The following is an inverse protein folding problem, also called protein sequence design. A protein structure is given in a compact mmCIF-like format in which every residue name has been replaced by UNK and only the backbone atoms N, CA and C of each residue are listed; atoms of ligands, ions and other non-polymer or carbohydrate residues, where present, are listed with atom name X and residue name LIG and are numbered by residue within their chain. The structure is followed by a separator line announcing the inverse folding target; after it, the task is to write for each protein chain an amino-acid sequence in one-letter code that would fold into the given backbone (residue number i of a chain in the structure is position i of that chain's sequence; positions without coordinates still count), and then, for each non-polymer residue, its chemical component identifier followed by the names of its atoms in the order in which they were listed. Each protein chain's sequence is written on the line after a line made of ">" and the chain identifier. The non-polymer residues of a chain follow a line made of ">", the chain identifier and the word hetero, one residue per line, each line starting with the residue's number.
data_IF_184744866982
#
_entry.id   IF_184744866982
#
_cell.length_a   1.000
_cell.length_b   1.000
_cell.length_c   1.000
_cell.angle_alpha   90.00
_cell.angle_beta   90.00
_cell.angle_gamma   90.00
#
_symmetry.space_group_name_H-M   'P 1'
#
loop_
_entity.id
_entity.type
_entity.pdbx_description
1 polymer ?
#
# COMPACT_ATOMS: atom_id res chain seq x y z
N UNK A 1 -8.06 42.21 0.95
CA UNK A 1 -7.32 41.47 1.32
C UNK A 1 -7.58 39.79 0.76
N UNK A 2 -7.25 38.77 0.46
CA UNK A 2 -8.02 37.83 0.63
C UNK A 2 -6.73 36.94 1.47
N UNK A 3 -7.22 36.42 2.45
CA UNK A 3 -6.75 35.17 3.10
C UNK A 3 -6.89 33.81 2.75
N UNK A 4 -5.76 33.67 2.06
CA UNK A 4 -5.21 32.12 1.26
C UNK A 4 -5.14 31.41 2.87
N UNK A 5 -5.87 30.88 3.48
CA UNK A 5 -5.41 29.69 4.64
C UNK A 5 -4.61 28.69 4.02
N UNK A 6 -3.21 28.86 3.91
CA UNK A 6 -2.46 27.45 3.16
C UNK A 6 -2.57 26.51 4.35
N UNK A 7 -3.72 25.66 4.36
CA UNK A 7 -3.74 23.98 5.48
C UNK A 7 -2.62 23.30 5.03
N UNK A 8 -1.20 23.30 5.45
CA UNK A 8 0.19 23.23 5.06
C UNK A 8 -0.35 21.24 5.79
N UNK A 9 -0.04 20.21 4.76
CA UNK A 9 -0.47 18.85 5.15
C UNK A 9 0.11 18.70 6.17
N UNK A 10 -0.54 17.68 7.42
CA UNK A 10 0.11 17.63 8.72
C UNK A 10 1.27 16.75 8.39
N UNK A 11 2.13 16.23 9.30
CA UNK A 11 3.10 15.06 8.96
C UNK A 11 2.79 13.97 8.71
N UNK A 12 1.48 13.45 9.11
CA UNK A 12 0.93 12.28 8.85
C UNK A 12 0.30 12.13 6.85
N UNK A 13 0.21 13.05 6.56
CA UNK A 13 -0.65 12.96 5.55
C UNK A 13 1.23 13.17 4.56
N UNK A 14 2.12 14.17 4.84
CA UNK A 14 3.13 13.98 4.39
C UNK A 14 3.85 12.22 4.19
N UNK A 15 3.82 11.61 5.26
CA UNK A 15 4.14 10.04 5.08
C UNK A 15 2.88 9.50 4.38
N UNK A 16 2.24 9.66 4.47
CA UNK A 16 1.39 9.34 3.18
C UNK A 16 1.31 9.03 1.88
N UNK A 17 2.20 10.51 1.65
CA UNK A 17 2.47 11.12 0.15
C UNK A 17 3.22 10.09 0.00
N UNK A 18 4.33 10.24 0.73
CA UNK A 18 6.06 9.37 0.47
C UNK A 18 5.68 7.88 0.40
N UNK A 19 4.53 6.85 1.10
CA UNK A 19 4.74 5.89 1.39
C UNK A 19 3.59 5.80 0.07
N UNK A 20 2.71 6.77 -0.89
CA UNK A 20 1.96 5.98 -1.66
C UNK A 20 2.73 5.14 -3.05
N UNK A 21 4.24 5.69 -3.18
CA UNK A 21 4.99 5.22 -4.14
C UNK A 21 5.06 3.41 -3.62
N UNK A 22 5.48 3.19 -2.64
CA UNK A 22 5.62 1.91 -1.80
C UNK A 22 4.44 1.03 -2.23
N UNK A 23 3.02 1.80 -1.26
CA UNK A 23 1.99 1.10 -1.39
C UNK A 23 1.54 0.41 -2.79
N UNK A 24 1.79 1.38 -3.95
CA UNK A 24 1.89 1.07 -5.52
C UNK A 24 2.92 0.45 -5.98
N UNK A 25 3.93 -0.01 -5.49
CA UNK A 25 4.99 -0.78 -6.00
C UNK A 25 4.63 -2.27 -5.45
N UNK A 26 4.34 -2.16 -4.14
CA UNK A 26 4.03 -3.33 -3.57
C UNK A 26 2.69 -4.34 -4.09
N UNK A 27 1.60 -3.26 -4.25
CA UNK A 27 0.03 -3.79 -5.01
C UNK A 27 0.63 -4.51 -6.36
N UNK A 28 1.44 -3.50 -7.10
CA UNK A 28 1.87 -3.95 -8.97
C UNK A 28 2.62 -5.14 -8.53
N UNK A 29 3.43 -5.57 -7.50
CA UNK A 29 4.50 -6.40 -7.85
C UNK A 29 3.68 -7.92 -7.35
N UNK A 30 2.55 -7.74 -6.23
CA UNK A 30 1.82 -8.82 -5.53
C UNK A 30 0.61 -9.34 -6.52
N UNK A 31 0.09 -7.85 -7.69
CA UNK A 31 -0.96 -8.77 -8.17
C UNK A 31 -0.19 -9.56 -9.48
N UNK A 32 0.50 -8.90 -9.89
CA UNK A 32 1.40 -9.40 -11.06
C UNK A 32 1.79 -11.12 -11.10
N UNK A 33 2.10 -11.03 -9.54
CA UNK A 33 2.46 -12.29 -9.57
C UNK A 33 1.56 -13.46 -8.87
N UNK A 34 -0.12 -12.63 -8.64
CA UNK A 34 -1.53 -13.55 -8.24
C UNK A 34 -1.44 -13.60 -9.52
N UNK A 35 -1.94 -12.77 -10.73
CA UNK A 35 -2.31 -13.04 -11.67
C UNK A 35 -2.92 -14.44 -12.82
N UNK A 36 -1.71 -14.85 -12.48
CA UNK A 36 -2.09 -16.26 -12.75
C UNK A 36 -2.99 -17.22 -12.04
N UNK A 37 -3.41 -16.94 -10.78
CA UNK A 37 -3.86 -17.79 -9.93
C UNK A 37 -5.21 -16.59 -9.40
N UNK A 38 -5.98 -16.24 -9.95
CA UNK A 38 -7.04 -15.88 -8.99
C UNK A 38 -7.02 -14.26 -9.43
N UNK A 39 -5.64 -14.00 -9.28
CA UNK A 39 -5.68 -12.15 -8.47
C UNK A 39 -5.67 -12.35 -7.15
N UNK A 40 -4.95 -11.43 -6.17
CA UNK A 40 -4.92 -11.18 -4.62
C UNK A 40 -5.85 -9.48 -4.60
N UNK A 41 -6.46 -8.59 -3.56
CA UNK A 41 -6.47 -7.95 -3.15
C UNK A 41 -5.68 -7.76 -2.38
N UNK A 42 -5.22 -6.30 -2.13
CA UNK A 42 -4.23 -5.72 -0.89
C UNK A 42 -4.75 -5.02 -0.27
N UNK A 43 -4.36 -5.02 1.09
CA UNK A 43 -4.61 -4.14 1.85
C UNK A 43 -3.77 -3.62 3.03
N UNK A 44 -3.77 -2.65 2.97
CA UNK A 44 -2.75 -1.67 3.56
C UNK A 44 -3.32 -1.09 5.30
N UNK A 45 -2.62 -1.89 6.16
CA UNK A 45 -3.00 -1.12 7.39
C UNK A 45 -1.62 -0.09 7.74
N UNK A 46 -2.10 1.63 8.32
CA UNK A 46 -1.27 1.89 8.62
C UNK A 46 -0.97 2.30 10.26
N UNK A 47 0.16 3.07 10.79
CA UNK A 47 0.02 3.33 11.64
C UNK A 47 0.00 5.07 11.53
N UNK A 48 -0.24 5.61 13.19
CA UNK A 48 -0.84 6.67 13.29
C UNK A 48 0.04 8.10 12.74
N UNK A 49 1.29 7.85 12.52
CA UNK A 49 1.93 8.43 11.92
C UNK A 49 2.29 8.58 10.37
N UNK A 50 1.35 7.72 9.66
CA UNK A 50 1.50 7.47 8.26
C UNK A 50 1.65 6.71 7.45
N UNK A 51 3.13 5.93 8.70
CA UNK A 51 3.70 4.87 7.75
C UNK A 51 2.51 3.77 7.80
N UNK A 52 3.31 2.51 6.52
CA UNK A 52 2.42 1.23 6.17
C UNK A 52 3.08 0.45 7.89
N UNK A 53 1.95 0.10 8.32
CA UNK A 53 2.01 -1.07 9.47
C UNK A 53 2.41 -2.76 8.73
N UNK A 54 1.10 -3.17 7.96
CA UNK A 54 0.84 -4.63 7.53
C UNK A 54 0.39 -4.34 6.50
N UNK A 55 0.81 -5.05 5.95
CA UNK A 55 0.36 -5.66 4.07
C UNK A 55 -0.74 -6.86 4.07
N UNK A 56 -1.89 -6.65 4.09
CA UNK A 56 -3.13 -8.03 4.26
C UNK A 56 -2.97 -8.56 2.50
N UNK A 57 -3.03 -9.57 2.40
CA UNK A 57 -3.27 -10.42 0.55
C UNK A 57 -4.91 -10.89 1.39
N UNK A 58 -5.45 -10.88 0.34
CA UNK A 58 -7.16 -11.70 0.42
C UNK A 58 -7.54 -12.14 -0.78
N UNK A 59 -7.64 -13.35 -1.38
CA UNK A 59 -7.49 -13.97 -2.40
C UNK A 59 -7.65 -15.70 -2.53
N UNK A 60 -7.24 -16.62 -3.40
CA UNK A 60 -7.12 -17.76 -3.19
C UNK A 60 -5.03 -18.43 -1.91
N UNK A 61 -5.13 -19.30 -1.65
CA UNK A 61 -4.11 -19.68 -0.99
C UNK A 61 -2.73 -19.44 -2.12
N UNK A 62 -2.92 -20.10 -2.90
CA UNK A 62 -1.98 -20.21 -4.16
C UNK A 62 -1.82 -18.20 -4.43
N UNK A 63 -2.91 -17.56 -4.59
CA UNK A 63 -3.01 -16.38 -5.21
C UNK A 63 -1.97 -15.67 -3.85
N UNK A 64 -2.29 -15.69 -2.68
CA UNK A 64 -1.84 -15.26 -1.32
C UNK A 64 -0.03 -15.37 -1.42
N UNK A 65 0.15 -16.93 -1.22
CA UNK A 65 1.27 -17.65 -1.15
C UNK A 65 2.33 -16.98 -2.24
N UNK A 66 1.79 -16.44 -3.77
CA UNK A 66 2.12 -16.32 -4.90
C UNK A 66 2.70 -14.41 -4.54
N UNK A 67 2.03 -13.73 -4.20
CA UNK A 67 1.67 -12.34 -3.64
C UNK A 67 2.98 -12.23 -2.62
N UNK A 68 3.11 -13.00 -1.48
CA UNK A 68 3.98 -12.81 -0.36
C UNK A 68 5.47 -13.29 -1.01
N UNK A 69 5.37 -14.33 -1.81
CA UNK A 69 6.26 -14.68 -1.97
C UNK A 69 7.76 -13.72 -3.01
N UNK A 70 6.54 -12.89 -3.85
CA UNK A 70 6.87 -11.67 -4.56
C UNK A 70 7.40 -10.59 -3.94
N UNK A 71 6.57 -10.30 -2.86
CA UNK A 71 6.57 -8.52 -2.25
C UNK A 71 8.12 -9.28 -0.75
N UNK A 72 8.25 -10.82 -0.09
CA UNK A 72 9.37 -10.70 0.10
C UNK A 72 10.51 -10.40 0.03
N UNK A 73 11.60 -9.83 0.82
CA UNK A 73 13.04 -9.57 0.81
C UNK A 73 13.60 -10.45 0.09
#
# INVERSE_FOLDING_TARGET
>A
MIKIDIKMPSKPDLMRAAMAEVEKQITRKARDAAARRGGVTVRFSRKPDGSIRTVEFQGSEAAIKAATAAIAP
#
